data_IF_644907707717
#
_entry.id   IF_644907707717
#
_cell.length_a   1.000
_cell.length_b   1.000
_cell.length_c   1.000
_cell.angle_alpha   90.00
_cell.angle_beta   90.00
_cell.angle_gamma   90.00
#
_symmetry.space_group_name_H-M   'P 1'
#
loop_
_entity.id
_entity.type
_entity.pdbx_description
1 polymer ?
#
# COMPACT_ATOMS: atom_id res chain seq x y z
N UNK A 1 -30.04 32.15 30.24
CA UNK A 1 -30.21 30.23 30.24
C UNK A 1 -29.32 30.06 29.20
N UNK A 2 -28.03 30.21 29.36
CA UNK A 2 -26.54 29.83 28.84
C UNK A 2 -26.55 28.31 28.07
N UNK A 3 -27.16 27.58 27.09
CA UNK A 3 -26.77 26.21 26.55
C UNK A 3 -25.60 26.00 26.27
N UNK A 4 -24.71 24.81 27.15
CA UNK A 4 -23.66 24.85 27.57
C UNK A 4 -23.76 24.05 26.24
N UNK A 5 -22.81 24.41 24.84
CA UNK A 5 -22.52 23.26 24.01
C UNK A 5 -21.78 21.96 24.37
N UNK A 6 -22.29 21.15 24.36
CA UNK A 6 -21.80 19.71 24.48
C UNK A 6 -20.02 19.39 23.76
N UNK A 7 -18.94 19.78 24.41
CA UNK A 7 -17.83 19.53 24.21
C UNK A 7 -17.79 18.10 23.20
N UNK A 8 -17.58 18.71 21.74
CA UNK A 8 -17.90 17.40 20.85
C UNK A 8 -16.96 16.02 21.62
N UNK A 9 -17.69 14.76 21.50
CA UNK A 9 -17.37 13.44 21.61
C UNK A 9 -16.92 13.28 20.53
N UNK A 10 -15.78 12.97 19.88
CA UNK A 10 -15.40 12.82 18.35
C UNK A 10 -15.81 11.36 18.68
N UNK A 11 -16.69 11.37 17.28
CA UNK A 11 -17.76 10.65 16.53
C UNK A 11 -17.09 9.88 16.00
N UNK A 12 -16.97 8.28 16.25
CA UNK A 12 -16.89 7.42 15.25
C UNK A 12 -17.61 6.63 14.51
N UNK A 13 -17.52 7.28 13.35
CA UNK A 13 -18.36 7.05 11.97
C UNK A 13 -18.37 5.82 10.92
N UNK A 14 -19.25 5.19 10.91
CA UNK A 14 -19.27 3.85 9.83
C UNK A 14 -18.65 5.54 8.55
N UNK A 15 -17.81 3.92 7.45
CA UNK A 15 -17.37 4.74 6.20
C UNK A 15 -17.43 3.68 5.39
N UNK A 16 -17.78 3.69 3.83
CA UNK A 16 -17.59 2.75 2.45
C UNK A 16 -16.54 3.59 2.18
N UNK A 17 -15.42 2.09 1.65
CA UNK A 17 -14.03 2.97 1.18
C UNK A 17 -14.45 1.58 -0.09
N UNK A 18 -13.66 2.64 -1.40
CA UNK A 18 -13.81 2.14 -2.49
C UNK A 18 -12.46 2.49 -2.94
N UNK A 19 -11.53 1.48 -3.86
CA UNK A 19 -10.73 2.23 -4.69
C UNK A 19 -11.18 2.92 -5.44
N UNK A 20 -9.91 3.88 -6.02
CA UNK A 20 -9.56 4.70 -7.08
C UNK A 20 -9.62 3.82 -8.20
N UNK A 21 -9.86 3.97 -9.48
CA UNK A 21 -10.13 3.05 -10.36
C UNK A 21 -8.38 3.62 -10.91
N UNK A 22 -7.39 2.55 -11.14
CA UNK A 22 -6.15 2.81 -11.70
C UNK A 22 -5.30 3.39 -10.74
N UNK A 23 -5.52 3.76 -9.71
CA UNK A 23 -5.09 4.14 -8.66
C UNK A 23 -4.79 3.66 -7.41
N UNK A 24 -3.20 3.34 -6.78
CA UNK A 24 -3.04 2.36 -5.40
C UNK A 24 -2.83 3.40 -4.50
N UNK A 25 -2.62 4.78 -4.92
CA UNK A 25 -1.93 5.87 -4.14
C UNK A 25 -3.47 6.40 -2.86
N UNK A 26 -4.62 6.66 -4.02
CA UNK A 26 -5.81 7.13 -3.32
C UNK A 26 -6.68 5.95 -3.04
N UNK A 27 -8.21 6.57 -2.09
CA UNK A 27 -9.04 5.65 -2.39
C UNK A 27 -10.27 7.00 -1.82
N UNK A 28 -11.73 6.38 -2.13
CA UNK A 28 -12.55 7.12 -1.70
C UNK A 28 -12.83 6.55 -0.63
N UNK A 29 -13.66 7.42 0.31
CA UNK A 29 -14.43 7.40 1.67
C UNK A 29 -15.78 8.12 1.82
N UNK A 30 -16.91 7.04 1.57
CA UNK A 30 -18.11 7.57 1.68
C UNK A 30 -18.69 7.74 2.92
N UNK A 31 -19.14 8.80 3.51
CA UNK A 31 -19.52 8.68 4.98
C UNK A 31 -20.99 10.02 4.92
N UNK A 32 -21.91 9.13 5.56
CA UNK A 32 -23.57 9.95 5.63
C UNK A 32 -23.67 10.81 4.08
N UNK A 33 -23.18 9.96 2.89
CA UNK A 33 -23.34 10.49 1.42
C UNK A 33 -22.70 11.65 1.10
N UNK A 34 -21.67 12.25 1.62
CA UNK A 34 -21.13 12.14 1.36
C UNK A 34 -19.35 11.78 0.85
N UNK A 35 -18.72 12.09 0.07
CA UNK A 35 -17.27 11.73 -0.83
C UNK A 35 -16.76 11.91 -0.61
N UNK A 36 -15.52 11.46 0.14
CA UNK A 36 -13.70 12.15 0.25
C UNK A 36 -12.97 10.94 0.08
N UNK A 37 -11.67 11.79 -0.58
CA UNK A 37 -10.54 11.23 -1.02
C UNK A 37 -9.79 11.11 -0.26
N UNK A 38 -9.05 10.22 0.08
CA UNK A 38 -7.67 9.67 1.20
C UNK A 38 -6.66 9.66 0.59
N UNK A 39 -5.63 10.44 0.81
CA UNK A 39 -4.25 10.08 0.41
C UNK A 39 -3.35 8.73 1.25
N UNK A 40 -3.15 7.96 0.44
CA UNK A 40 -2.29 6.44 1.56
C UNK A 40 -1.18 6.98 1.77
N UNK A 41 -0.42 7.99 1.02
CA UNK A 41 1.12 8.00 0.32
C UNK A 41 1.55 9.49 0.86
N UNK A 42 1.17 10.07 1.59
CA UNK A 42 0.78 11.59 2.56
C UNK A 42 2.06 11.34 2.69
N UNK A 43 2.34 10.48 3.92
CA UNK A 43 3.29 10.68 4.27
C UNK A 43 4.35 9.27 3.93
N UNK A 44 6.00 9.81 3.99
CA UNK A 44 6.98 9.07 3.66
C UNK A 44 7.26 7.95 4.61
N UNK A 45 6.70 8.09 6.04
CA UNK A 45 7.11 6.61 6.64
C UNK A 45 6.05 5.63 6.75
N UNK A 46 4.89 5.81 5.98
CA UNK A 46 4.05 5.00 5.62
C UNK A 46 4.49 3.90 4.56
N UNK A 47 5.54 4.34 4.05
CA UNK A 47 6.33 3.48 2.75
C UNK A 47 6.41 2.24 3.63
N UNK A 48 7.59 2.96 4.80
CA UNK A 48 8.71 1.46 5.31
C UNK A 48 7.33 1.17 6.77
N UNK A 49 5.95 1.47 7.16
CA UNK A 49 5.94 1.35 8.11
C UNK A 49 4.25 1.70 8.01
N UNK A 50 3.47 0.61 7.03
CA UNK A 50 2.09 0.95 6.32
C UNK A 50 1.65 1.03 7.88
N UNK A 51 1.47 0.31 9.07
CA UNK A 51 0.57 0.52 9.99
C UNK A 51 0.57 1.56 10.72
N UNK A 52 1.24 2.48 10.32
CA UNK A 52 1.30 4.13 10.87
C UNK A 52 -0.06 4.54 10.26
N UNK A 53 -0.48 4.24 9.43
CA UNK A 53 -1.74 4.71 8.55
C UNK A 53 -3.33 4.59 9.81
N UNK A 54 -3.07 3.25 10.77
CA UNK A 54 -3.88 3.13 11.66
C UNK A 54 -3.62 4.33 13.16
N UNK A 55 -2.33 4.44 13.15
CA UNK A 55 -1.66 5.39 14.33
C UNK A 55 -1.69 6.60 14.20
N UNK A 56 -1.67 7.07 13.02
CA UNK A 56 -2.02 9.15 12.61
C UNK A 56 -2.86 9.23 12.68
N UNK A 57 -2.76 10.69 11.94
CA UNK A 57 -4.24 11.41 11.57
C UNK A 57 -4.20 12.01 10.40
N UNK A 58 -4.88 11.75 9.31
CA UNK A 58 -5.16 12.11 8.21
C UNK A 58 -6.11 13.04 7.62
N UNK A 59 -5.18 13.92 6.61
CA UNK A 59 -6.01 14.59 5.58
C UNK A 59 -7.15 14.02 4.57
N UNK A 60 -8.45 14.26 5.11
CA UNK A 60 -9.41 13.65 3.46
C UNK A 60 -9.89 15.26 2.63
N UNK A 61 -10.30 15.03 1.55
CA UNK A 61 -10.59 16.11 0.86
C UNK A 61 -11.85 15.45 0.54
N UNK A 62 -13.29 16.68 0.89
CA UNK A 62 -14.34 16.54 0.29
C UNK A 62 -14.21 16.60 -1.25
N UNK A 63 -15.33 16.07 -1.46
CA UNK A 63 -15.64 16.05 -3.41
C UNK A 63 -17.22 16.26 -3.13
N UNK A 64 -17.88 17.24 -3.72
CA UNK A 64 -19.13 17.63 -3.96
C UNK A 64 -19.72 17.35 -5.81
N UNK A 65 -19.00 17.11 -6.48
CA UNK A 65 -18.87 16.75 -7.72
C UNK A 65 -19.40 15.69 -8.44
N UNK A 66 -20.45 14.93 -8.33
CA UNK A 66 -20.64 13.64 -8.63
C UNK A 66 -20.21 13.10 -9.99
N UNK A 67 -19.97 14.32 -11.56
CA UNK A 67 -19.46 13.52 -12.51
C UNK A 67 -17.86 13.35 -12.50
N UNK A 68 -17.18 14.09 -11.66
CA UNK A 68 -15.83 13.67 -11.13
C UNK A 68 -15.45 12.27 -9.99
N UNK A 69 -16.83 11.93 -9.11
CA UNK A 69 -16.44 10.71 -8.12
C UNK A 69 -17.12 9.62 -9.01
N UNK A 70 -17.93 9.82 -9.91
CA UNK A 70 -18.12 8.67 -10.92
C UNK A 70 -16.88 8.16 -11.98
N UNK A 71 -16.04 9.45 -12.33
CA UNK A 71 -15.02 8.74 -13.06
C UNK A 71 -13.93 8.32 -12.15
N UNK A 72 -14.04 8.19 -11.03
CA UNK A 72 -13.04 7.79 -10.12
C UNK A 72 -13.61 6.28 -9.28
N UNK A 73 -14.74 6.07 -9.05
CA UNK A 73 -15.14 4.90 -9.40
C UNK A 73 -14.26 3.94 -10.11
N UNK A 74 -14.09 2.39 -9.28
CA UNK A 74 -14.32 0.96 -10.75
C UNK A 74 -15.36 0.82 -10.82
N UNK A 75 -15.37 0.69 -12.69
CA UNK A 75 -16.50 0.00 -13.01
C UNK A 75 -16.53 -0.95 -12.34
N UNK A 76 -17.53 -1.29 -11.41
CA UNK A 76 -17.66 -3.05 -10.65
C UNK A 76 -17.87 -3.90 -11.91
N UNK A 77 -16.70 -4.36 -12.27
CA UNK A 77 -15.99 -5.37 -13.07
C UNK A 77 -16.16 -6.71 -12.17
N UNK A 78 -16.92 -7.52 -12.65
CA UNK A 78 -16.81 -9.01 -12.63
C UNK A 78 -16.20 -9.60 -11.49
N UNK A 79 -16.34 -10.45 -10.45
CA UNK A 79 -16.00 -11.36 -9.67
C UNK A 79 -15.24 -12.15 -10.78
N UNK A 80 -13.84 -12.13 -10.23
CA UNK A 80 -12.76 -12.04 -11.14
C UNK A 80 -12.77 -13.94 -10.35
N UNK A 81 -12.90 -15.13 -11.31
CA UNK A 81 -12.68 -16.43 -11.14
C UNK A 81 -11.41 -16.56 -10.73
N UNK A 82 -10.98 -16.68 -9.18
CA UNK A 82 -10.06 -16.25 -8.76
C UNK A 82 -9.09 -18.03 -8.24
N UNK A 83 -10.17 -19.40 -8.00
CA UNK A 83 -9.32 -20.07 -7.66
C UNK A 83 -8.95 -21.19 -8.44
N UNK A 84 -9.41 -20.85 -9.94
CA UNK A 84 -8.94 -21.50 -10.88
C UNK A 84 -7.09 -21.06 -11.17
N UNK A 85 -7.43 -19.88 -11.34
CA UNK A 85 -5.77 -19.13 -11.42
C UNK A 85 -4.97 -19.82 -9.95
N UNK A 86 -5.32 -20.05 -8.76
CA UNK A 86 -4.73 -19.84 -7.82
C UNK A 86 -4.54 -21.56 -7.50
N UNK A 87 -4.74 -22.20 -8.18
CA UNK A 87 -4.31 -23.91 -8.46
C UNK A 87 -3.30 -24.20 -9.49
N UNK A 88 -3.53 -23.23 -10.40
CA UNK A 88 -2.45 -23.38 -11.68
C UNK A 88 -1.15 -22.81 -11.33
N UNK A 89 -1.76 -21.63 -10.17
CA UNK A 89 -0.60 -21.20 -9.94
C UNK A 89 0.72 -21.56 -9.07
N UNK A 90 0.07 -22.66 -8.26
CA UNK A 90 1.52 -23.60 -7.30
C UNK A 90 1.50 -24.53 -8.61
N UNK A 91 1.08 -25.14 -9.20
CA UNK A 91 1.87 -26.33 -9.84
C UNK A 91 2.56 -25.71 -10.99
N UNK A 92 2.35 -24.40 -11.77
CA UNK A 92 3.34 -23.55 -12.29
C UNK A 92 4.43 -23.27 -11.87
N UNK A 93 4.43 -22.70 -10.29
CA UNK A 93 5.30 -22.42 -9.53
C UNK A 93 6.43 -23.27 -9.18
N UNK A 94 6.18 -24.71 -8.85
CA UNK A 94 6.82 -25.72 -8.66
C UNK A 94 7.63 -26.26 -10.25
N UNK A 95 6.59 -26.21 -10.72
CA UNK A 95 7.67 -26.38 -12.40
C UNK A 95 8.60 -25.51 -12.38
N UNK A 96 8.27 -24.20 -12.41
CA UNK A 96 9.55 -23.41 -12.56
C UNK A 96 10.39 -23.75 -11.77
N UNK A 97 10.26 -23.56 -10.64
CA UNK A 97 11.29 -23.87 -9.04
C UNK A 97 12.55 -25.27 -9.46
N UNK A 98 11.95 -26.03 -10.09
CA UNK A 98 12.53 -27.21 -10.48
C UNK A 98 13.42 -26.83 -11.94
N UNK A 99 12.81 -26.15 -13.01
CA UNK A 99 13.26 -25.57 -13.78
C UNK A 99 14.72 -24.71 -13.61
N UNK A 100 14.27 -23.88 -12.75
CA UNK A 100 15.65 -22.92 -12.43
C UNK A 100 16.50 -23.47 -11.87
N UNK A 101 16.36 -24.51 -10.70
CA UNK A 101 17.51 -24.95 -9.90
C UNK A 101 18.67 -24.71 -10.81
N UNK A 102 18.88 -26.00 -12.32
CA UNK A 102 20.22 -26.10 -12.31
C UNK A 102 20.95 -24.69 -12.78
N UNK A 103 19.70 -23.61 -13.58
CA UNK A 103 20.45 -22.17 -13.68
C UNK A 103 21.04 -21.43 -12.73
N UNK A 104 20.48 -21.58 -11.39
CA UNK A 104 20.49 -21.10 -9.95
C UNK A 104 22.21 -20.91 -9.87
N UNK A 105 22.83 -22.02 -10.18
CA UNK A 105 24.36 -22.01 -9.90
C UNK A 105 25.17 -21.20 -11.11
N UNK A 106 24.72 -20.77 -12.10
CA UNK A 106 25.45 -20.04 -13.05
C UNK A 106 25.37 -18.61 -12.70
N UNK A 107 24.49 -18.33 -11.84
CA UNK A 107 24.18 -16.85 -11.12
C UNK A 107 25.13 -16.71 -9.83
N UNK A 108 25.98 -17.77 -9.80
CA UNK A 108 26.99 -17.28 -8.66
C UNK A 108 27.72 -16.57 -8.65
N UNK A 109 28.27 -15.47 -8.06
CA UNK A 109 29.52 -14.74 -8.86
C UNK A 109 30.78 -14.72 -7.21
N UNK A 110 31.91 -14.93 -8.04
CA UNK A 110 32.54 -14.80 -6.92
C UNK A 110 33.13 -13.09 -7.06
N UNK A 111 32.58 -12.16 -5.52
CA UNK A 111 32.49 -11.00 -5.86
C UNK A 111 33.51 -10.61 -4.44
N UNK A 112 33.71 -9.37 -4.62
CA UNK A 112 34.33 -8.66 -3.15
C UNK A 112 33.48 -8.42 -2.64
N UNK A 113 33.68 -8.00 -1.16
CA UNK A 113 32.79 -7.79 -0.46
C UNK A 113 32.50 -6.29 -0.39
N UNK A 114 33.17 -5.80 -0.68
CA UNK A 114 32.84 -4.36 -1.21
C UNK A 114 31.62 -3.96 -2.12
N UNK A 115 32.60 -4.84 -3.61
CA UNK A 115 31.17 -4.88 -4.28
C UNK A 115 29.64 -5.52 -4.01
N UNK A 116 29.61 -6.65 -3.37
CA UNK A 116 28.54 -6.75 -2.85
C UNK A 116 27.47 -5.53 -1.88
N UNK A 117 28.11 -4.92 -1.34
CA UNK A 117 27.41 -4.10 -0.52
C UNK A 117 27.00 -2.96 -1.35
N UNK A 118 28.05 -2.37 -2.41
CA UNK A 118 27.81 -1.33 -2.91
C UNK A 118 26.58 -1.58 -4.11
N UNK A 119 26.36 -3.07 -4.50
CA UNK A 119 25.52 -3.53 -5.24
C UNK A 119 23.82 -3.29 -4.42
N UNK A 120 23.60 -3.73 -3.26
CA UNK A 120 22.82 -4.03 -2.35
C UNK A 120 22.48 -2.64 -1.95
N UNK A 121 23.12 -1.49 -2.02
CA UNK A 121 23.08 0.25 -1.20
C UNK A 121 22.17 0.47 -3.03
N UNK A 122 22.97 0.12 -4.08
CA UNK A 122 22.04 0.98 -4.98
C UNK A 122 20.84 0.08 -6.13
N UNK A 123 20.68 -1.08 -5.47
CA UNK A 123 19.16 -1.99 -5.37
C UNK A 123 18.38 -1.54 -4.26
N UNK A 124 18.78 -1.21 -3.46
CA UNK A 124 18.17 -0.53 -2.40
C UNK A 124 17.23 0.68 -3.09
N UNK A 125 18.42 1.76 -3.39
CA UNK A 125 18.20 2.99 -3.89
C UNK A 125 16.87 2.95 -5.19
N UNK A 126 17.32 2.09 -5.78
CA UNK A 126 16.62 1.63 -6.84
C UNK A 126 15.15 1.36 -6.64
N UNK A 127 15.33 0.36 -5.76
CA UNK A 127 13.30 0.23 -5.18
C UNK A 127 12.82 1.47 -4.57
N UNK A 128 13.52 2.02 -3.87
CA UNK A 128 12.82 3.51 -3.27
C UNK A 128 12.45 4.32 -4.33
N UNK A 129 13.29 4.64 -5.24
CA UNK A 129 13.25 5.85 -6.13
C UNK A 129 12.00 5.36 -7.27
N UNK A 130 11.75 3.91 -7.49
CA UNK A 130 10.44 3.26 -7.88
C UNK A 130 9.50 3.65 -7.84
N UNK A 131 9.51 3.25 -6.22
CA UNK A 131 8.49 3.32 -5.63
C UNK A 131 7.93 5.08 -5.32
N UNK A 132 8.92 5.60 -5.08
CA UNK A 132 8.25 7.08 -5.22
C UNK A 132 7.86 7.83 -6.92
N UNK A 133 8.03 7.12 -7.77
CA UNK A 133 8.02 7.50 -9.28
C UNK A 133 6.81 6.88 -9.10
N UNK A 134 6.22 6.24 -9.04
CA UNK A 134 4.75 5.22 -9.13
C UNK A 134 3.58 6.39 -8.24
N UNK A 135 4.32 7.01 -7.21
CA UNK A 135 3.66 7.74 -5.82
C UNK A 135 3.23 8.76 -6.45
N UNK A 136 3.80 9.77 -7.55
CA UNK A 136 3.85 10.74 -8.46
C UNK A 136 3.00 10.56 -9.51
N UNK A 137 3.03 9.38 -10.41
CA UNK A 137 2.52 8.89 -10.97
C UNK A 137 0.95 8.86 -10.72
N UNK A 138 0.70 8.66 -9.77
CA UNK A 138 -0.69 8.35 -9.43
C UNK A 138 -1.57 9.60 -8.56
N UNK A 139 -0.31 10.30 -8.22
CA UNK A 139 -0.52 12.03 -8.17
C UNK A 139 -0.96 12.47 -9.31
N UNK A 140 -0.40 12.42 -9.93
CA UNK A 140 -0.49 13.01 -11.38
C UNK A 140 -1.91 12.93 -12.10
N UNK A 141 -2.06 11.43 -12.05
CA UNK A 141 -3.29 11.37 -12.53
C UNK A 141 -4.46 11.80 -11.70
N UNK A 142 -4.57 11.63 -10.81
CA UNK A 142 -5.75 12.48 -9.98
C UNK A 142 -6.00 13.98 -9.77
N UNK A 143 -4.57 14.94 -10.26
CA UNK A 143 -4.75 16.15 -10.25
C UNK A 143 -5.17 16.35 -11.70
N UNK A 144 -5.18 15.61 -12.33
CA UNK A 144 -5.86 15.62 -14.07
C UNK A 144 -7.26 15.17 -13.78
N UNK A 145 -7.99 14.73 -12.90
CA UNK A 145 -8.98 14.99 -12.87
C UNK A 145 -9.87 15.77 -11.39
N UNK A 146 -8.66 16.21 -10.64
CA UNK A 146 -9.54 17.31 -10.00
C UNK A 146 -8.44 18.57 -9.88
N UNK A 147 -8.86 19.61 -10.06
CA UNK A 147 -8.52 20.72 -9.32
C UNK A 147 -8.31 20.91 -8.16
N UNK A 148 -7.25 21.79 -8.04
CA UNK A 148 -6.51 21.54 -6.25
C UNK A 148 -7.22 22.59 -5.39
N UNK A 149 -7.77 23.63 -6.06
CA UNK A 149 -8.57 24.73 -5.70
C UNK A 149 -9.76 24.53 -4.88
N UNK A 150 -10.34 23.69 -4.63
CA UNK A 150 -11.74 22.98 -4.30
C UNK A 150 -11.97 22.35 -3.25
N UNK A 151 -10.60 22.55 -2.59
CA UNK A 151 -10.43 21.01 -1.13
C UNK A 151 -10.58 21.98 -0.16
N UNK A 152 -11.78 20.91 0.56
CA UNK A 152 -12.05 21.80 2.11
C UNK A 152 -11.25 20.22 2.50
N UNK A 153 -10.09 20.17 3.66
CA UNK A 153 -9.48 19.55 4.13
C UNK A 153 -9.56 19.51 5.42
N UNK A 154 -10.17 17.97 6.07
CA UNK A 154 -11.09 17.38 7.25
C UNK A 154 -9.72 16.46 8.03
N UNK A 155 -9.69 16.75 9.29
CA UNK A 155 -8.60 15.59 9.52
C UNK A 155 -9.28 14.53 10.13
N UNK A 156 -9.19 13.09 9.75
CA UNK A 156 -9.69 12.17 10.25
C UNK A 156 -8.69 11.22 10.80
N UNK A 157 -9.00 10.53 11.54
CA UNK A 157 -8.47 8.93 11.75
C UNK A 157 -8.99 7.66 11.63
N UNK A 158 -8.71 6.77 10.86
CA UNK A 158 -8.67 5.70 10.79
C UNK A 158 -8.50 4.55 11.35
N UNK A 159 -9.69 3.71 11.34
CA UNK A 159 -9.25 2.49 12.29
C UNK A 159 -9.53 1.35 11.84
N UNK A 160 -8.10 0.13 12.32
CA UNK A 160 -8.62 -0.93 11.39
C UNK A 160 -9.83 -1.98 11.47
N UNK A 161 -10.11 -2.66 10.20
CA UNK A 161 -11.42 -3.32 10.53
C UNK A 161 -11.43 -4.05 11.58
N UNK A 162 -10.48 -5.00 12.14
CA UNK A 162 -11.17 -5.72 13.01
C UNK A 162 -9.61 -6.36 13.67
N UNK A 163 -9.39 -6.69 14.95
CA UNK A 163 -7.71 -7.04 15.57
C UNK A 163 -7.59 -8.36 14.65
N UNK A 164 -8.19 -9.40 14.25
CA UNK A 164 -7.76 -10.71 13.08
C UNK A 164 -6.82 -9.94 12.10
N UNK A 165 -8.00 -8.56 11.06
CA UNK A 165 -7.39 -8.56 10.12
C UNK A 165 -5.84 -7.60 10.70
N UNK A 166 -5.02 -7.01 11.61
CA UNK A 166 -4.25 -6.27 12.12
C UNK A 166 -3.27 -7.06 12.02
N UNK A 167 -3.60 -8.41 13.62
CA UNK A 167 -2.88 -9.45 13.06
C UNK A 167 -2.27 -10.06 11.59
N UNK A 168 -3.24 -10.70 10.98
CA UNK A 168 -3.16 -11.28 9.82
C UNK A 168 -2.27 -9.95 8.54
N UNK A 169 -2.56 -8.89 8.59
CA UNK A 169 -1.57 -7.55 8.09
C UNK A 169 -0.56 -7.52 8.71
N UNK A 170 -0.08 -7.73 10.33
CA UNK A 170 1.01 -7.74 10.36
C UNK A 170 1.89 -8.90 10.46
N UNK A 171 1.23 -9.98 10.38
CA UNK A 171 2.30 -11.69 10.17
C UNK A 171 2.16 -11.55 8.57
N UNK A 172 1.54 -11.26 7.57
CA UNK A 172 1.91 -11.22 6.41
C UNK A 172 3.13 -9.79 5.74
N UNK A 173 3.13 -9.16 6.46
CA UNK A 173 4.00 -7.93 6.42
C UNK A 173 5.40 -8.07 7.09
N UNK A 174 5.79 -9.06 8.60
CA UNK A 174 6.50 -9.64 8.87
C UNK A 174 7.38 -10.64 8.10
N UNK A 175 6.55 -11.60 7.53
CA UNK A 175 7.08 -12.43 6.36
C UNK A 175 7.45 -12.00 5.40
N UNK A 176 7.17 -11.02 4.76
CA UNK A 176 7.30 -10.48 3.85
C UNK A 176 9.01 -10.19 4.09
N UNK A 177 9.47 -9.09 5.31
CA UNK A 177 10.16 -8.67 5.70
C UNK A 177 11.54 -9.58 6.22
N UNK A 178 11.02 -10.72 6.77
CA UNK A 178 11.76 -12.24 6.99
C UNK A 178 12.54 -12.94 5.49
N UNK A 179 11.97 -12.87 4.40
CA UNK A 179 11.95 -13.24 3.48
C UNK A 179 12.93 -12.03 2.76
N UNK A 180 12.59 -10.94 3.15
CA UNK A 180 13.89 -9.75 2.51
C UNK A 180 14.83 -10.33 2.88
N UNK A 181 15.27 -10.07 4.27
CA UNK A 181 16.41 -10.75 5.37
C UNK A 181 16.83 -11.63 4.59
N UNK A 182 16.39 -12.92 3.98
CA UNK A 182 16.97 -14.29 3.71
C UNK A 182 17.69 -13.90 2.16
N UNK A 183 16.80 -13.55 1.87
CA UNK A 183 17.45 -12.93 -0.32
C UNK A 183 18.93 -12.30 0.53
N UNK A 184 18.50 -11.21 1.01
CA UNK A 184 20.44 -10.22 1.13
C UNK A 184 21.34 -11.09 1.82
N UNK A 185 20.56 -11.91 2.72
CA UNK A 185 21.74 -13.20 3.46
C UNK A 185 22.27 -13.63 2.46
N UNK A 186 21.27 -14.56 1.33
CA UNK A 186 21.74 -15.54 0.32
C UNK A 186 22.72 -14.91 -0.53
N UNK A 187 22.39 -13.48 -0.91
CA UNK A 187 23.04 -12.95 -1.55
C UNK A 187 24.63 -12.35 -0.96
N UNK A 188 24.96 -12.33 0.02
CA UNK A 188 25.68 -11.94 0.71
C UNK A 188 26.90 -13.22 0.89
N UNK A 189 26.43 -14.21 1.14
CA UNK A 189 26.96 -15.46 1.83
C UNK A 189 27.63 -16.24 0.01
N UNK A 190 26.82 -16.25 -1.01
CA UNK A 190 26.52 -16.97 -2.17
C UNK A 190 26.90 -16.44 -3.44
N UNK A 191 26.92 -15.26 -3.47
CA UNK A 191 26.95 -13.99 -4.55
C UNK A 191 25.99 -14.54 -5.54
N UNK A 192 24.81 -14.84 -5.27
CA UNK A 192 23.63 -15.40 -6.33
C UNK A 192 23.02 -14.29 -6.82
N UNK A 193 23.11 -13.72 -7.89
CA UNK A 193 22.46 -12.62 -8.18
C UNK A 193 20.67 -12.61 -8.74
N UNK A 194 20.64 -14.13 -8.55
CA UNK A 194 18.98 -14.79 -8.51
C UNK A 194 18.42 -13.87 -7.24
N UNK A 195 19.26 -14.35 -6.00
CA UNK A 195 18.65 -13.73 -4.81
C UNK A 195 18.69 -12.30 -4.55
N UNK A 196 19.45 -11.33 -5.25
CA UNK A 196 19.13 -10.21 -5.74
C UNK A 196 17.84 -9.59 -6.29
N UNK A 197 17.52 -10.59 -7.49
CA UNK A 197 16.48 -10.34 -8.12
C UNK A 197 15.16 -10.25 -7.61
N UNK A 198 14.91 -11.47 -6.09
CA UNK A 198 14.26 -11.79 -5.28
C UNK A 198 13.97 -10.55 -4.30
N UNK A 199 15.07 -10.25 -4.03
CA UNK A 199 15.16 -9.02 -2.80
C UNK A 199 14.58 -7.86 -3.82
N UNK A 200 15.24 -7.48 -4.73
CA UNK A 200 14.74 -5.92 -5.15
C UNK A 200 13.14 -6.36 -5.61
N UNK A 201 12.16 -7.42 -6.43
CA UNK A 201 11.05 -7.95 -6.33
C UNK A 201 9.85 -7.61 -4.94
N UNK A 202 10.36 -8.33 -3.84
CA UNK A 202 10.20 -8.48 -2.94
C UNK A 202 10.34 -7.34 -2.12
N UNK A 203 11.90 -6.29 -2.12
CA UNK A 203 12.01 -4.80 -1.64
C UNK A 203 10.53 -3.89 -1.97
N UNK A 204 10.25 -3.98 -3.74
CA UNK A 204 8.51 -3.37 -4.30
C UNK A 204 7.82 -3.73 -3.34
N UNK A 205 7.45 -4.90 -3.29
CA UNK A 205 6.59 -5.68 -2.72
C UNK A 205 6.00 -4.92 -1.50
N UNK A 206 6.99 -5.06 -0.31
CA UNK A 206 6.99 -4.17 0.88
C UNK A 206 6.53 -2.51 0.73
N UNK A 207 7.23 -2.00 -0.36
CA UNK A 207 6.76 -0.48 0.36
C UNK A 207 5.35 -0.41 -0.92
N UNK A 208 4.69 -1.43 -1.15
CA UNK A 208 3.36 -1.11 -2.12
C UNK A 208 3.06 -1.78 -1.28
N UNK A 209 2.85 -1.80 0.18
CA UNK A 209 2.24 -3.12 1.13
C UNK A 209 1.31 -2.27 1.87
N UNK A 210 1.36 -1.11 1.87
CA UNK A 210 0.39 0.10 2.57
C UNK A 210 -0.70 0.26 1.76
N UNK A 211 -0.66 -0.39 0.47
CA UNK A 211 -2.31 -0.44 0.13
C UNK A 211 -3.30 -0.97 0.49
N UNK A 212 -2.79 -2.13 1.27
CA UNK A 212 -3.40 -3.14 1.96
C UNK A 212 -3.76 -2.98 3.37
N UNK A 213 -3.17 -2.12 3.73
CA UNK A 213 -3.82 -1.40 5.36
C UNK A 213 -5.11 -0.28 4.99
N UNK A 214 -5.65 0.02 3.85
CA UNK A 214 -7.64 0.45 3.76
C UNK A 214 -7.66 -0.19 2.64
N UNK A 215 -8.67 -1.68 3.10
CA UNK A 215 -9.17 -2.40 2.43
C UNK A 215 -10.75 -1.70 1.84
N UNK A 216 -11.30 -2.24 0.42
CA UNK A 216 -12.25 -1.67 0.35
C UNK A 216 -13.60 -2.35 1.23
N UNK A 217 -14.55 -2.29 1.51
CA UNK A 217 -15.58 -2.53 2.44
C UNK A 217 -16.35 -1.16 3.28
N UNK A 218 -16.69 -1.87 4.43
CA UNK A 218 -16.96 -0.90 5.62
C UNK A 218 -15.82 -0.75 6.89
N UNK A 219 -15.20 0.56 6.91
CA UNK A 219 -14.70 0.66 8.41
C UNK A 219 -14.75 1.89 9.23
N UNK A 220 -14.49 2.11 10.52
CA UNK A 220 -14.36 3.34 11.18
C UNK A 220 -13.70 4.22 10.92
N UNK A 221 -14.35 5.38 11.15
CA UNK A 221 -13.19 6.92 10.80
C UNK A 221 -13.74 7.95 12.36
N UNK A 222 -12.83 8.23 12.80
CA UNK A 222 -12.75 9.29 13.79
C UNK A 222 -12.67 10.88 13.32
N UNK A 223 -13.27 11.40 13.08
CA UNK A 223 -13.11 13.03 12.65
C UNK A 223 -12.52 13.74 13.89
N UNK A 224 -11.14 14.05 13.58
CA UNK A 224 -10.55 15.18 14.61
C UNK A 224 -10.92 16.03 14.29
N UNK A 225 -11.81 17.42 15.30
CA UNK A 225 -12.09 18.39 15.38
C UNK A 225 -10.94 18.94 15.31
N UNK A 226 -9.99 19.98 14.50
CA UNK A 226 -9.42 20.86 14.78
C UNK A 226 -10.25 22.27 15.44
N UNK A 227 -9.66 22.17 16.93
CA UNK A 227 -9.39 23.43 17.52
C UNK A 227 -8.76 24.65 16.82
#
# INVERSE_FOLDING_TARGET
MFLREKKGSAQTVNCEVEFVNKNMRYNLLTINEETYIFDKDRSFWVFFFPFAIWLSSHYVFRIDDKSKIDQLKNPKDSQSKTGLFSFLGVGVSILLANLLRPIMDYFNIQITSLFIYSVLSITFIIIVLIRIFLSKMNKKSLSNIINSSDFNFEKVRIKPLSFKYVFKFLFSYLFIIAFNIICIASFVIYGNVMMLLFFMFMGLVLLIFNIATVVPGSTKIKFLNNY
#
